data_IF_628551740524
#
_entry.id   IF_628551740524
#
_cell.length_a   1.000
_cell.length_b   1.000
_cell.length_c   1.000
_cell.angle_alpha   90.00
_cell.angle_beta   90.00
_cell.angle_gamma   90.00
#
_symmetry.space_group_name_H-M   'P 1'
#
loop_
_entity.id
_entity.type
_entity.pdbx_description
1 polymer ?
#
# COMPACT_ATOMS: atom_id res chain seq x y z
N UNK A 1 -7.37 11.58 -0.97
CA UNK A 1 -7.96 10.36 -1.79
C UNK A 1 -7.44 9.42 -0.98
N UNK A 2 -8.27 8.50 -1.24
CA UNK A 2 -8.15 7.43 -0.19
C UNK A 2 -7.36 6.17 -0.95
N UNK A 3 -6.32 5.64 0.10
CA UNK A 3 -5.39 4.73 -0.05
C UNK A 3 -6.25 3.45 -0.46
N UNK A 4 -6.05 2.47 -1.74
CA UNK A 4 -6.53 1.48 -2.22
C UNK A 4 -5.81 0.44 -1.49
N UNK A 5 -6.58 -1.11 -1.53
CA UNK A 5 -5.83 -1.80 -0.46
C UNK A 5 -5.09 -2.50 -1.57
N UNK A 6 -4.07 -2.98 -1.57
CA UNK A 6 -3.00 -4.13 -2.45
C UNK A 6 -3.63 -5.04 -2.77
N UNK A 7 -3.79 -5.55 -4.14
CA UNK A 7 -4.26 -6.71 -4.76
C UNK A 7 -3.23 -8.32 -4.50
N UNK A 8 -3.65 -9.09 -3.70
CA UNK A 8 -2.44 -10.15 -3.89
C UNK A 8 -3.87 -11.06 -3.25
N UNK A 9 -3.15 -12.28 -3.10
CA UNK A 9 -3.88 -13.80 -3.18
C UNK A 9 -4.68 -13.85 -2.05
N UNK A 10 -3.71 -13.04 -0.56
CA UNK A 10 -4.84 -13.18 0.76
C UNK A 10 -5.92 -11.88 0.95
N UNK A 11 -5.29 -10.91 0.70
CA UNK A 11 -7.09 -10.12 -0.34
C UNK A 11 -7.83 -10.54 -0.88
N UNK A 12 -7.30 -10.96 -2.02
CA UNK A 12 -8.47 -12.00 -2.75
C UNK A 12 -9.53 -12.97 -2.05
N UNK A 13 -8.86 -14.01 -1.41
CA UNK A 13 -9.42 -15.22 -0.36
C UNK A 13 -10.15 -14.56 0.44
N UNK A 14 -10.06 -13.43 1.29
CA UNK A 14 -11.10 -12.65 2.39
C UNK A 14 -11.66 -12.45 1.28
N UNK A 15 -11.69 -11.54 0.78
CA UNK A 15 -12.79 -11.03 -0.05
C UNK A 15 -13.27 -11.54 -0.53
N UNK A 16 -13.20 -12.91 -1.41
CA UNK A 16 -14.06 -13.92 -1.79
C UNK A 16 -15.07 -14.64 -0.43
N UNK A 17 -14.18 -14.76 0.77
CA UNK A 17 -15.27 -15.22 2.03
C UNK A 17 -16.68 -14.12 2.08
N UNK A 18 -16.11 -12.64 2.05
CA UNK A 18 -17.11 -11.27 2.80
C UNK A 18 -18.11 -11.69 1.34
N UNK A 19 -17.97 -12.44 0.47
CA UNK A 19 -19.42 -12.22 -1.00
C UNK A 19 -19.66 -13.80 -0.79
N UNK A 20 -19.61 -14.85 -0.16
CA UNK A 20 -19.72 -16.00 -0.64
C UNK A 20 -20.76 -16.20 0.79
N UNK A 21 -22.34 -16.46 -0.60
CA UNK A 21 -23.10 -16.60 0.90
C UNK A 21 -23.61 -18.46 0.57
N UNK A 22 -22.38 -19.36 0.23
CA UNK A 22 -22.99 -20.91 0.91
C UNK A 22 -23.22 -21.22 2.38
N UNK A 23 -22.55 -19.96 2.68
CA UNK A 23 -23.17 -20.46 4.50
C UNK A 23 -24.41 -20.08 4.96
N UNK A 24 -24.88 -18.67 4.09
CA UNK A 24 -26.12 -18.29 4.30
C UNK A 24 -27.44 -19.24 3.86
N UNK A 25 -27.03 -20.13 2.33
CA UNK A 25 -27.86 -21.01 1.60
C UNK A 25 -27.88 -22.58 3.04
N UNK A 26 -26.74 -22.22 3.49
CA UNK A 26 -26.65 -23.78 4.94
C UNK A 26 -27.55 -23.42 6.03
N UNK A 27 -27.62 -22.05 6.29
CA UNK A 27 -28.27 -21.62 7.56
C UNK A 27 -30.00 -21.45 7.45
N UNK A 28 -30.77 -22.19 5.83
CA UNK A 28 -31.88 -22.08 5.82
C UNK A 28 -32.22 -20.63 5.14
N UNK A 29 -31.23 -19.78 5.25
CA UNK A 29 -31.17 -18.37 4.46
C UNK A 29 -30.94 -18.23 3.07
N UNK A 30 -32.07 -17.75 2.00
CA UNK A 30 -32.39 -17.58 0.79
C UNK A 30 -30.99 -16.87 -0.18
N UNK A 31 -30.82 -15.93 0.23
CA UNK A 31 -29.76 -15.05 -0.24
C UNK A 31 -29.23 -14.11 1.09
N UNK A 32 -28.11 -13.66 -0.23
CA UNK A 32 -27.03 -12.61 0.82
C UNK A 32 -26.66 -11.59 -0.06
N UNK A 33 -26.70 -10.17 0.26
CA UNK A 33 -25.89 -9.25 -0.28
C UNK A 33 -24.47 -9.22 -0.55
N UNK A 34 -23.99 -8.59 -1.19
CA UNK A 34 -23.78 -7.97 -2.99
C UNK A 34 -24.83 -9.39 -3.99
N UNK A 35 -26.09 -8.96 -4.44
CA UNK A 35 -26.52 -9.76 -5.91
C UNK A 35 -25.53 -9.72 -6.96
N UNK A 36 -25.44 -11.00 -7.71
CA UNK A 36 -25.05 -11.24 -9.00
C UNK A 36 -24.76 -9.83 -9.89
N UNK A 37 -26.14 -8.95 -10.15
CA UNK A 37 -26.49 -7.14 -10.23
C UNK A 37 -25.38 -6.41 -9.53
N UNK A 38 -25.28 -6.38 -8.74
CA UNK A 38 -24.19 -5.16 -8.10
C UNK A 38 -22.80 -5.74 -7.99
N UNK A 39 -22.44 -7.53 -8.10
CA UNK A 39 -20.94 -7.49 -8.63
C UNK A 39 -21.11 -7.00 -10.52
N UNK A 40 -22.18 -7.23 -11.03
CA UNK A 40 -21.75 -7.17 -12.22
C UNK A 40 -21.88 -5.11 -12.60
N UNK A 41 -22.56 -4.67 -12.13
CA UNK A 41 -22.68 -3.15 -11.79
C UNK A 41 -21.07 -2.94 -11.41
N UNK A 42 -20.62 -2.88 -10.38
CA UNK A 42 -19.29 -2.80 -10.19
C UNK A 42 -17.89 -3.79 -11.05
N UNK A 43 -17.98 -4.05 -11.41
CA UNK A 43 -17.14 -5.10 -12.84
C UNK A 43 -17.22 -4.04 -13.77
N UNK A 44 -18.57 -3.48 -14.37
CA UNK A 44 -18.76 -2.46 -15.56
C UNK A 44 -18.08 -1.11 -15.38
N UNK A 45 -18.42 -0.66 -14.11
CA UNK A 45 -17.94 0.53 -13.77
C UNK A 45 -16.11 0.54 -13.54
N UNK A 46 -15.90 -0.43 -13.59
CA UNK A 46 -14.13 -0.58 -13.04
C UNK A 46 -13.92 -1.16 -14.75
N UNK A 47 -14.71 -1.12 -15.96
CA UNK A 47 -14.31 -2.12 -17.42
C UNK A 47 -13.80 -3.61 -16.97
N UNK A 48 -13.97 -4.07 -16.11
CA UNK A 48 -13.87 -5.34 -15.93
C UNK A 48 -14.50 -6.55 -16.15
N UNK A 49 -15.61 -5.96 -17.80
CA UNK A 49 -17.31 -6.72 -17.97
C UNK A 49 -15.84 -7.90 -18.98
N UNK A 50 -15.06 -7.53 -19.84
CA UNK A 50 -13.98 -8.99 -20.23
C UNK A 50 -13.79 -9.95 -19.10
N UNK A 51 -13.72 -9.77 -18.40
CA UNK A 51 -13.01 -10.83 -17.66
C UNK A 51 -13.87 -11.56 -16.44
N UNK A 52 -15.36 -11.19 -16.80
CA UNK A 52 -16.23 -11.72 -16.12
C UNK A 52 -16.49 -12.99 -16.40
N UNK A 53 -16.47 -14.29 -16.03
CA UNK A 53 -16.86 -15.75 -16.39
C UNK A 53 -18.25 -15.71 -16.69
N UNK A 54 -19.41 -14.40 -15.90
CA UNK A 54 -21.06 -14.93 -16.12
C UNK A 54 -21.15 -13.64 -17.03
N UNK A 55 -20.44 -12.89 -17.80
CA UNK A 55 -20.96 -11.78 -19.06
C UNK A 55 -20.33 -12.84 -19.92
N UNK A 56 -19.35 -13.91 -19.69
CA UNK A 56 -18.86 -14.53 -20.55
C UNK A 56 -19.93 -15.89 -20.77
N UNK A 57 -21.11 -15.90 -20.21
CA UNK A 57 -21.95 -16.77 -20.25
C UNK A 57 -21.37 -18.07 -19.35
N UNK A 58 -20.86 -18.16 -18.46
CA UNK A 58 -20.53 -19.24 -17.71
C UNK A 58 -21.45 -19.02 -16.44
N UNK A 59 -21.84 -20.30 -15.82
CA UNK A 59 -22.85 -20.34 -14.63
C UNK A 59 -21.62 -20.44 -13.44
N UNK A 60 -21.38 -19.64 -12.83
CA UNK A 60 -20.77 -19.75 -11.49
C UNK A 60 -21.12 -18.56 -10.35
N UNK A 61 -21.00 -19.06 -8.84
CA UNK A 61 -21.23 -18.42 -7.82
C UNK A 61 -20.46 -17.05 -7.32
N UNK A 62 -21.15 -16.48 -6.44
CA UNK A 62 -20.32 -15.08 -6.88
C UNK A 62 -18.76 -14.96 -6.18
N UNK A 63 -17.93 -15.88 -5.44
CA UNK A 63 -17.30 -15.68 -4.73
C UNK A 63 -16.23 -16.01 -5.90
N UNK A 64 -16.74 -17.36 -6.64
CA UNK A 64 -16.04 -17.64 -7.89
C UNK A 64 -15.88 -16.89 -8.81
N UNK A 65 -16.79 -16.38 -9.05
CA UNK A 65 -17.12 -15.22 -10.38
C UNK A 65 -15.95 -13.98 -10.01
N UNK A 66 -15.87 -13.33 -8.57
CA UNK A 66 -15.16 -12.54 -7.96
C UNK A 66 -13.56 -12.78 -8.16
N UNK A 67 -13.64 -14.10 -7.41
CA UNK A 67 -11.87 -14.45 -7.62
C UNK A 67 -11.41 -14.37 -8.79
N UNK A 68 -12.49 -15.13 -9.82
CA UNK A 68 -11.32 -14.85 -11.34
C UNK A 68 -11.34 -13.68 -12.23
N UNK A 69 -12.23 -12.99 -11.79
CA UNK A 69 -11.64 -11.38 -11.65
C UNK A 69 -10.90 -10.76 -11.73
N UNK A 70 -10.79 -10.83 -10.38
CA UNK A 70 -9.58 -10.26 -9.36
C UNK A 70 -8.36 -11.09 -9.31
N UNK A 71 -8.14 -12.49 -9.96
CA UNK A 71 -6.93 -12.74 -9.99
C UNK A 71 -6.40 -12.35 -11.45
N UNK A 72 -7.33 -12.36 -12.35
CA UNK A 72 -6.69 -11.97 -13.89
C UNK A 72 -6.28 -10.12 -13.58
N UNK A 73 -6.82 -9.25 -12.68
CA UNK A 73 -6.29 -8.00 -12.40
C UNK A 73 -5.03 -7.77 -11.97
N UNK A 74 -5.09 -8.97 -10.77
CA UNK A 74 -3.54 -9.20 -10.26
C UNK A 74 -2.80 -8.72 -11.63
N UNK A 75 -2.21 -9.84 -12.75
CA UNK A 75 -1.42 -9.65 -13.97
C UNK A 75 -1.95 -8.90 -14.67
N UNK A 76 -2.94 -8.38 -15.32
CA UNK A 76 -3.57 -7.13 -16.22
C UNK A 76 -3.20 -5.49 -15.68
N UNK A 77 -4.11 -5.23 -14.73
CA UNK A 77 -4.42 -4.45 -14.36
C UNK A 77 -5.05 -4.10 -12.82
N UNK A 78 -3.50 -3.91 -11.80
CA UNK A 78 -3.76 -4.18 -10.49
C UNK A 78 -4.83 -3.15 -9.63
N UNK A 79 -4.82 -2.10 -10.96
CA UNK A 79 -5.51 -1.06 -9.64
C UNK A 79 -6.89 -0.88 -9.95
N UNK A 80 -7.47 -1.42 -11.18
CA UNK A 80 -9.06 -1.76 -11.53
C UNK A 80 -9.14 -3.04 -10.25
N UNK A 81 -8.86 -4.00 -10.28
CA UNK A 81 -8.70 -4.63 -9.62
C UNK A 81 -8.72 -4.29 -7.83
N UNK A 82 -8.01 -3.88 -7.56
CA UNK A 82 -8.21 -2.91 -6.47
C UNK A 82 -9.17 -1.83 -5.56
N UNK A 83 -9.96 -1.17 -6.66
CA UNK A 83 -11.37 -0.66 -7.02
C UNK A 83 -11.83 -1.46 -6.52
N UNK A 84 -12.30 -2.40 -7.55
CA UNK A 84 -12.92 -3.65 -7.34
C UNK A 84 -13.57 -3.55 -5.36
N UNK A 85 -12.14 -4.43 -5.78
CA UNK A 85 -12.24 -4.90 -4.01
C UNK A 85 -12.70 -3.88 -3.34
N UNK A 86 -11.97 -2.58 -3.31
CA UNK A 86 -12.74 -1.49 -2.32
C UNK A 86 -14.29 -1.65 -2.35
N UNK A 87 -14.81 -1.28 -3.57
CA UNK A 87 -16.28 -1.17 -4.00
C UNK A 87 -16.66 -2.35 -3.37
N UNK A 88 -16.34 -3.73 -3.31
CA UNK A 88 -17.13 -4.72 -2.86
C UNK A 88 -16.83 -4.70 -1.59
N UNK A 89 -16.12 -3.90 -0.75
CA UNK A 89 -16.25 -4.36 0.65
C UNK A 89 -17.39 -2.81 1.01
N UNK A 90 -17.20 -1.66 0.62
CA UNK A 90 -18.12 -0.94 1.08
C UNK A 90 -19.70 -1.50 0.72
N UNK A 91 -19.57 -2.37 -0.12
CA UNK A 91 -21.17 -2.26 -0.92
C UNK A 91 -21.19 -3.48 0.89
N UNK A 92 -20.49 -4.87 0.87
CA UNK A 92 -20.62 -5.28 1.75
C UNK A 92 -21.21 -4.83 3.36
N UNK A 93 -20.34 -4.00 3.44
CA UNK A 93 -20.89 -2.70 4.58
C UNK A 93 -21.85 -2.09 4.42
N UNK A 94 -22.31 -1.74 3.01
CA UNK A 94 -23.59 -1.10 3.18
C UNK A 94 -24.98 -2.16 3.26
N UNK A 95 -25.17 -2.90 2.35
CA UNK A 95 -26.17 -3.97 3.06
C UNK A 95 -26.04 -4.63 4.45
N UNK A 96 -25.36 -4.39 5.58
CA UNK A 96 -24.81 -5.08 6.91
C UNK A 96 -24.37 -6.53 6.90
N UNK A 97 -23.15 -6.49 6.41
CA UNK A 97 -22.60 -7.46 6.28
C UNK A 97 -21.55 -7.47 7.56
N UNK A 98 -21.33 -7.00 8.03
CA UNK A 98 -20.75 -6.84 9.38
C UNK A 98 -21.67 -6.23 10.65
N UNK A 99 -22.65 -6.26 10.39
CA UNK A 99 -23.80 -6.27 11.47
C UNK A 99 -24.41 -7.54 12.01
N UNK A 100 -23.86 -8.18 13.00
CA UNK A 100 -24.35 -9.14 13.91
C UNK A 100 -25.37 -9.29 13.59
N UNK A 101 -26.53 -8.29 13.57
CA UNK A 101 -28.06 -9.03 13.88
C UNK A 101 -28.58 -8.85 12.20
N UNK A 102 -27.84 -8.61 11.25
CA UNK A 102 -28.41 -8.03 10.05
C UNK A 102 -28.31 -9.51 9.41
N UNK A 103 -29.35 -9.89 8.32
CA UNK A 103 -29.87 -11.24 7.71
C UNK A 103 -28.43 -11.15 6.84
N UNK A 104 -27.92 -10.20 6.43
CA UNK A 104 -26.60 -10.05 5.30
C UNK A 104 -25.18 -9.76 6.21
N UNK A 105 -25.43 -10.32 7.56
CA UNK A 105 -23.97 -11.03 8.01
C UNK A 105 -23.09 -12.13 7.51
N UNK A 106 -21.66 -11.69 7.60
CA UNK A 106 -20.99 -12.60 6.77
C UNK A 106 -20.21 -13.78 7.78
N UNK A 107 -20.36 -13.55 9.18
CA UNK A 107 -19.94 -14.32 9.80
C UNK A 107 -19.02 -14.04 11.00
N UNK A 108 -18.33 -14.08 12.12
CA UNK A 108 -16.97 -13.61 12.55
C UNK A 108 -16.37 -14.34 12.35
N UNK A 109 -15.80 -15.53 11.52
CA UNK A 109 -14.66 -16.00 11.11
C UNK A 109 -14.24 -15.33 9.83
N UNK A 110 -15.24 -15.11 9.16
CA UNK A 110 -14.92 -14.05 7.66
C UNK A 110 -14.44 -12.80 7.98
N UNK A 111 -14.78 -12.17 9.16
CA UNK A 111 -14.44 -10.94 9.32
C UNK A 111 -12.76 -10.87 10.31
N UNK A 112 -12.66 -11.67 10.86
CA UNK A 112 -11.26 -12.03 11.69
C UNK A 112 -10.32 -12.39 10.62
N UNK A 113 -10.70 -13.24 9.81
CA UNK A 113 -9.64 -13.50 8.53
C UNK A 113 -9.41 -12.23 7.64
N UNK A 114 -9.89 -11.59 7.65
CA UNK A 114 -10.18 -10.32 6.84
C UNK A 114 -9.62 -9.00 7.21
N UNK A 115 -9.85 -9.35 8.70
CA UNK A 115 -9.41 -8.10 9.42
C UNK A 115 -7.65 -8.63 9.31
N UNK A 116 -7.31 -9.83 10.15
CA UNK A 116 -5.89 -10.11 9.99
C UNK A 116 -5.06 -10.23 8.79
N UNK A 117 -5.60 -10.58 7.53
CA UNK A 117 -5.06 -10.19 5.98
C UNK A 117 -5.12 -8.80 5.64
N UNK A 118 -5.76 -7.99 6.28
CA UNK A 118 -5.43 -6.61 6.38
C UNK A 118 -4.55 -5.79 7.33
N UNK A 119 -4.25 -6.51 8.20
CA UNK A 119 -3.39 -5.91 9.37
C UNK A 119 -1.72 -6.15 8.80
N UNK A 120 -2.00 -7.18 8.04
CA UNK A 120 -0.43 -7.99 7.34
C UNK A 120 -0.34 -6.80 5.92
N UNK A 121 -1.10 -6.32 5.36
CA UNK A 121 -0.70 -5.50 4.58
C UNK A 121 -0.69 -3.83 5.23
N UNK A 122 -1.11 -3.50 6.36
CA UNK A 122 -0.82 -2.00 6.98
C UNK A 122 -2.11 -1.39 6.64
N UNK A 123 -3.36 -2.01 6.50
CA UNK A 123 -4.27 -1.71 6.91
C UNK A 123 -5.73 -1.95 8.19
N UNK A 124 -6.34 -1.15 8.64
CA UNK A 124 -7.01 -1.77 9.95
C UNK A 124 -8.48 -1.95 9.20
N UNK A 125 -9.05 -2.98 9.75
CA UNK A 125 -10.69 -3.15 9.57
C UNK A 125 -11.34 -3.20 11.01
N UNK A 126 -12.49 -2.42 10.88
CA UNK A 126 -12.94 -2.58 12.29
C UNK A 126 -14.09 -3.08 12.04
N UNK A 127 -15.14 -3.31 13.48
CA UNK A 127 -16.16 -4.32 13.43
C UNK A 127 -17.20 -3.41 12.40
N UNK A 128 -17.11 -2.82 12.51
CA UNK A 128 -18.66 -1.75 11.38
C UNK A 128 -18.52 -2.11 10.04
N UNK A 129 -16.78 -2.55 9.58
CA UNK A 129 -16.55 -2.83 8.17
C UNK A 129 -16.33 -1.66 7.42
N UNK A 130 -15.64 -0.35 8.50
CA UNK A 130 -14.67 0.26 8.14
C UNK A 130 -13.45 -0.17 8.10
N UNK A 131 -12.95 0.63 6.76
CA UNK A 131 -10.91 0.30 6.81
C UNK A 131 -10.55 1.67 6.29
N UNK A 132 -9.42 1.43 6.38
CA UNK A 132 -8.54 2.57 6.17
C UNK A 132 -7.09 1.57 5.93
N UNK A 133 -6.14 2.83 5.47
CA UNK A 133 -4.33 2.47 5.86
C UNK A 133 -4.35 2.88 7.45
N UNK A 134 -3.15 2.00 8.16
CA UNK A 134 -2.44 2.41 9.56
C UNK A 134 -1.96 3.73 9.13
N UNK A 135 -2.26 4.92 9.88
CA UNK A 135 -1.78 6.03 10.04
C UNK A 135 -0.44 5.69 10.82
N UNK A 136 0.45 6.44 10.56
CA UNK A 136 1.90 6.49 11.07
C UNK A 136 1.76 7.16 12.39
N UNK A 137 0.96 8.24 12.59
CA UNK A 137 1.11 8.96 13.49
C UNK A 137 0.88 8.50 14.94
N UNK A 138 1.54 8.32 16.09
CA UNK A 138 1.35 7.71 17.18
C UNK A 138 1.91 6.53 17.34
N UNK A 139 2.58 5.63 15.87
CA UNK A 139 3.35 4.33 15.84
C UNK A 139 4.51 5.02 16.86
N UNK A 140 5.28 3.79 17.27
CA UNK A 140 6.58 3.57 18.08
C UNK A 140 7.13 2.50 17.72
N UNK A 141 8.63 2.44 17.93
CA UNK A 141 9.63 1.34 17.81
C UNK A 141 9.20 0.25 16.59
N UNK A 142 9.06 -1.27 17.48
CA UNK A 142 8.23 -2.39 16.47
C UNK A 142 7.52 -1.94 15.70
N UNK A 143 6.62 -1.48 15.89
CA UNK A 143 5.28 -1.19 14.80
C UNK A 143 5.44 -0.38 14.10
N UNK A 144 6.05 0.80 14.35
CA UNK A 144 6.72 2.00 13.03
C UNK A 144 7.47 1.01 12.14
N UNK A 145 8.61 0.01 12.71
CA UNK A 145 9.37 -0.32 11.55
C UNK A 145 8.49 -1.39 10.98
N UNK A 146 7.48 -1.89 11.46
CA UNK A 146 6.84 -2.71 10.84
C UNK A 146 5.97 -2.06 9.30
N UNK A 147 5.23 -0.87 10.17
CA UNK A 147 4.37 0.19 9.21
C UNK A 147 5.38 0.03 7.85
N UNK A 148 6.21 1.50 8.43
CA UNK A 148 7.22 1.67 7.06
C UNK A 148 7.38 0.74 6.27
N UNK A 149 8.09 -0.23 6.64
CA UNK A 149 8.42 -1.27 5.76
C UNK A 149 7.05 -1.79 4.88
N UNK A 150 5.83 -1.61 5.12
CA UNK A 150 4.75 -2.30 4.40
C UNK A 150 4.26 -0.75 3.63
N UNK A 151 4.73 0.25 3.88
CA UNK A 151 4.54 1.36 2.73
C UNK A 151 5.60 1.52 1.55
N UNK A 152 7.01 1.37 2.29
CA UNK A 152 8.32 1.16 1.50
C UNK A 152 8.08 -0.26 0.75
N UNK A 153 7.72 -1.48 0.92
CA UNK A 153 7.58 -2.47 -0.38
C UNK A 153 6.13 -1.89 -1.08
N UNK A 154 4.81 -1.00 -0.50
CA UNK A 154 3.99 -0.95 -1.82
C UNK A 154 4.85 0.77 -2.83
N UNK A 155 5.69 1.19 -2.52
CA UNK A 155 6.15 2.03 -3.28
C UNK A 155 7.34 1.68 -4.33
N UNK A 156 8.05 -0.02 -3.97
CA UNK A 156 8.44 -0.80 -4.93
C UNK A 156 7.90 -1.06 -5.96
N UNK A 157 6.34 -1.38 -5.49
CA UNK A 157 5.47 -1.60 -6.67
C UNK A 157 5.41 -0.66 -7.54
N UNK A 158 5.83 0.36 -7.38
CA UNK A 158 5.21 1.42 -8.13
C UNK A 158 3.90 1.34 -8.71
N UNK A 159 2.93 1.23 -7.99
CA UNK A 159 1.39 1.40 -7.60
C UNK A 159 0.53 2.90 -8.02
N UNK A 160 0.47 2.98 -9.33
CA UNK A 160 0.07 4.38 -9.78
C UNK A 160 -0.64 5.11 -9.23
N UNK A 161 -1.55 4.53 -7.85
CA UNK A 161 -2.34 5.47 -6.79
C UNK A 161 -0.67 6.21 -5.79
N UNK A 162 0.29 6.09 -6.75
CA UNK A 162 1.63 6.99 -5.63
C UNK A 162 1.51 8.55 -7.03
N UNK A 163 1.06 7.75 -8.13
CA UNK A 163 1.30 9.28 -9.01
C UNK A 163 0.69 10.48 -8.49
N UNK A 164 -0.73 9.93 -7.58
CA UNK A 164 -0.97 11.49 -6.80
C UNK A 164 -0.49 12.06 -5.36
N UNK A 165 0.47 11.23 -5.58
CA UNK A 165 1.73 11.37 -4.25
C UNK A 165 3.01 11.59 -4.04
N UNK A 166 3.20 12.70 -5.28
CA UNK A 166 4.59 13.25 -5.12
C UNK A 166 5.10 13.90 -3.92
N UNK A 167 4.28 14.05 -2.71
CA UNK A 167 4.35 14.05 -1.37
C UNK A 167 5.17 13.00 -0.98
N UNK A 168 4.61 11.59 -0.92
CA UNK A 168 4.39 10.42 -0.24
C UNK A 168 5.97 9.43 -0.28
N UNK A 169 6.69 9.81 -1.54
CA UNK A 169 8.11 9.32 -1.16
C UNK A 169 9.13 9.51 -0.69
N UNK A 170 8.73 11.45 -0.51
CA UNK A 170 9.66 12.09 0.52
C UNK A 170 9.59 11.59 1.71
N UNK A 171 7.72 12.40 2.00
CA UNK A 171 7.09 11.90 3.36
C UNK A 171 7.44 10.31 4.00
N UNK A 172 7.72 9.50 3.36
CA UNK A 172 7.85 8.30 3.59
C UNK A 172 9.25 8.08 4.26
N UNK A 173 10.48 9.08 3.22
CA UNK A 173 11.48 8.68 3.44
C UNK A 173 12.38 9.25 4.41
N UNK A 174 11.07 10.59 4.19
CA UNK A 174 11.61 11.36 6.08
C UNK A 174 11.07 10.74 7.69
N UNK A 175 10.09 10.00 7.24
CA UNK A 175 9.44 9.37 8.40
C UNK A 175 10.25 8.28 8.57
N UNK A 176 11.29 7.54 7.42
CA UNK A 176 11.79 6.26 7.91
C UNK A 176 13.13 6.91 8.94
N UNK A 177 13.96 7.92 7.68
CA UNK A 177 14.80 8.96 8.46
C UNK A 177 14.76 9.17 9.87
N UNK A 178 13.75 9.95 9.94
CA UNK A 178 13.61 10.49 11.25
C UNK A 178 13.79 9.05 12.21
N UNK A 179 12.25 8.30 11.80
CA UNK A 179 12.37 6.87 12.76
C UNK A 179 13.71 6.30 12.81
N UNK A 180 14.69 6.23 12.03
CA UNK A 180 16.19 5.78 12.53
C UNK A 180 17.01 6.49 12.76
N UNK A 181 16.95 7.67 13.08
CA UNK A 181 17.55 8.79 13.76
C UNK A 181 17.29 8.58 15.51
N UNK A 182 15.55 8.74 15.58
CA UNK A 182 15.03 8.89 17.52
C UNK A 182 15.39 7.46 18.10
N UNK A 183 14.98 6.24 17.09
CA UNK A 183 15.20 4.74 17.09
C UNK A 183 16.97 4.56 17.60
N UNK A 184 17.87 5.28 16.96
CA UNK A 184 19.06 4.88 17.67
C UNK A 184 19.80 6.13 18.87
N UNK A 185 19.20 7.31 18.58
CA UNK A 185 19.61 8.62 19.50
C UNK A 185 18.55 8.88 20.00
N UNK A 186 17.82 8.67 20.26
CA UNK A 186 15.90 8.70 20.88
C UNK A 186 15.57 10.00 20.32
N UNK A 187 16.44 10.99 19.23
CA UNK A 187 15.81 12.62 19.06
C UNK A 187 16.25 12.27 17.43
N UNK A 188 15.55 13.37 16.71
CA UNK A 188 16.21 13.90 15.73
C UNK A 188 15.46 15.28 15.50
N UNK A 189 16.91 16.15 14.26
CA UNK A 189 16.19 17.43 14.41
C UNK A 189 15.12 17.72 13.18
N UNK A 190 13.97 17.88 14.05
CA UNK A 190 12.88 18.69 13.03
C UNK A 190 13.37 19.98 12.00
N UNK A 191 13.97 21.06 12.16
CA UNK A 191 14.45 21.50 11.01
C UNK A 191 15.18 21.27 10.37
N UNK A 192 15.77 19.63 10.06
CA UNK A 192 16.78 19.27 9.08
C UNK A 192 16.01 19.55 7.82
N UNK A 193 16.43 19.93 6.65
CA UNK A 193 16.02 19.72 4.83
C UNK A 193 16.27 18.06 5.03
N UNK A 194 15.40 17.70 4.32
CA UNK A 194 15.68 15.83 3.26
C UNK A 194 17.57 15.60 3.12
N UNK A 195 17.94 16.30 2.99
CA UNK A 195 19.27 15.92 2.49
C UNK A 195 20.43 15.49 3.82
N UNK A 196 19.77 16.64 4.70
CA UNK A 196 20.91 16.54 5.79
C UNK A 196 19.95 15.41 6.95
N UNK A 197 18.68 15.72 6.86
CA UNK A 197 18.28 14.50 7.56
C UNK A 197 18.12 13.15 7.00
N UNK A 198 18.49 12.70 5.90
CA UNK A 198 18.84 11.21 5.41
C UNK A 198 20.61 11.09 5.45
N UNK A 199 21.25 12.12 5.33
CA UNK A 199 22.54 11.63 5.24
C UNK A 199 22.62 11.47 7.06
N UNK A 200 21.96 12.15 8.05
CA UNK A 200 22.25 11.94 9.04
C UNK A 200 21.98 10.11 9.57
N UNK A 201 20.73 9.77 8.96
CA UNK A 201 20.30 8.66 9.05
C UNK A 201 21.14 7.49 8.63
N UNK A 202 21.87 7.83 7.44
CA UNK A 202 22.47 6.97 6.37
C UNK A 202 23.85 6.64 6.98
N UNK A 203 24.72 7.55 8.03
CA UNK A 203 25.54 7.92 8.49
C UNK A 203 25.46 7.07 10.32
N UNK A 204 24.06 7.67 10.61
CA UNK A 204 23.92 7.12 11.78
C UNK A 204 23.80 5.34 11.79
N UNK A 205 23.47 4.67 10.89
CA UNK A 205 23.80 3.22 10.04
C UNK A 205 24.72 3.35 9.43
N UNK A 206 25.71 3.56 9.86
CA UNK A 206 27.22 3.16 9.49
C UNK A 206 27.62 3.01 7.90
N UNK A 207 26.27 3.83 6.86
CA UNK A 207 26.41 3.81 5.62
C UNK A 207 27.15 4.79 4.57
N UNK A 208 27.91 4.45 3.46
CA UNK A 208 28.62 5.48 2.89
C UNK A 208 27.74 6.80 2.36
N UNK A 209 27.90 8.41 2.31
CA UNK A 209 27.47 9.08 1.79
C UNK A 209 27.83 9.75 0.64
N UNK A 210 27.39 10.41 -0.48
CA UNK A 210 28.32 10.98 -1.66
C UNK A 210 29.31 11.96 -0.95
N UNK A 211 28.85 12.72 0.22
CA UNK A 211 29.96 13.57 0.61
C UNK A 211 31.32 13.05 1.32
N UNK A 212 31.71 11.71 1.03
CA UNK A 212 32.66 11.06 1.74
C UNK A 212 33.21 10.30 0.19
N UNK A 213 34.67 10.71 -0.01
CA UNK A 213 35.50 10.32 -1.10
C UNK A 213 35.36 8.14 -0.98
N UNK A 214 35.60 7.99 -2.16
CA UNK A 214 35.56 6.12 -2.17
C UNK A 214 36.95 6.15 -1.96
N UNK A 215 37.57 5.21 -1.30
CA UNK A 215 38.92 4.38 -0.28
C UNK A 215 39.20 3.22 -1.14
N UNK A 216 40.50 3.34 -1.97
CA UNK A 216 41.06 2.72 -2.30
C UNK A 216 40.81 0.55 -1.51
N UNK A 217 39.84 -0.66 -2.25
CA UNK A 217 39.83 -1.62 -2.09
C UNK A 217 38.69 -1.47 -0.87
N UNK A 218 37.87 -0.61 -0.31
CA UNK A 218 36.45 -0.48 -0.31
C UNK A 218 35.29 -1.10 -0.64
N UNK A 219 34.43 -1.63 0.28
CA UNK A 219 33.29 -2.97 0.03
C UNK A 219 32.67 -2.25 -1.36
N UNK A 220 32.03 -2.94 -2.53
CA UNK A 220 31.41 -2.33 -3.27
C UNK A 220 29.85 -1.73 -2.66
N UNK A 221 29.47 -2.41 -1.34
CA UNK A 221 28.52 -2.27 -1.28
C UNK A 221 28.36 -0.53 -1.12
N UNK A 222 29.69 0.29 -0.49
CA UNK A 222 29.75 1.20 -0.40
C UNK A 222 29.26 2.20 -1.46
N UNK A 223 29.60 2.28 -2.51
CA UNK A 223 29.13 2.35 -4.04
C UNK A 223 27.66 2.64 -4.34
N UNK A 224 26.62 1.20 -3.60
CA UNK A 224 25.60 1.34 -3.63
C UNK A 224 24.81 1.62 -2.73
N UNK A 225 25.28 2.43 -2.01
CA UNK A 225 25.00 2.86 -0.49
C UNK A 225 24.91 4.73 -0.86
N UNK A 226 25.76 5.17 -1.58
CA UNK A 226 26.48 6.37 -2.23
C UNK A 226 25.29 6.62 -3.52
N UNK A 227 25.11 5.59 -4.08
CA UNK A 227 23.85 5.57 -5.01
C UNK A 227 23.08 5.92 -4.76
N UNK A 228 22.34 5.23 -3.83
CA UNK A 228 21.10 4.90 -3.15
C UNK A 228 20.48 5.99 -2.71
N UNK A 229 21.92 6.70 -1.91
CA UNK A 229 21.38 8.53 -1.19
C UNK A 229 21.00 9.63 -2.19
N UNK A 230 21.84 9.30 -3.88
CA UNK A 230 22.41 10.29 -5.21
C UNK A 230 20.79 10.40 -5.51
N UNK A 231 19.98 8.61 -6.01
CA UNK A 231 19.11 8.77 -6.44
C UNK A 231 17.71 9.20 -5.59
N UNK A 232 17.87 8.83 -4.13
CA UNK A 232 16.63 9.50 -3.20
C UNK A 232 16.64 11.09 -3.62
N UNK A 233 17.81 11.59 -3.23
CA UNK A 233 17.94 12.88 -3.81
C UNK A 233 17.60 13.66 -4.94
N UNK A 234 17.64 12.66 -6.30
CA UNK A 234 17.08 12.73 -7.52
C UNK A 234 15.73 12.73 -7.34
N UNK A 235 14.99 12.16 -6.96
CA UNK A 235 13.41 11.69 -6.49
C UNK A 235 13.75 12.55 -5.90
N UNK A 236 13.57 13.45 -4.79
CA UNK A 236 12.75 14.64 -4.03
C UNK A 236 13.30 15.95 -5.19
N UNK A 237 14.42 15.85 -5.98
CA UNK A 237 14.70 16.98 -6.91
C UNK A 237 13.57 17.12 -7.89
N UNK A 238 12.91 15.49 -8.70
CA UNK A 238 12.38 15.75 -9.59
C UNK A 238 11.07 16.08 -8.95
N UNK A 239 10.61 15.85 -8.07
CA UNK A 239 9.22 16.44 -7.14
C UNK A 239 8.92 17.75 -7.05
N UNK A 240 10.44 19.02 -6.69
CA UNK A 240 10.59 19.85 -6.82
C UNK A 240 10.49 20.96 -7.87
N UNK A 241 10.81 20.13 -8.90
CA UNK A 241 10.25 20.76 -10.50
C UNK A 241 9.03 20.43 -10.67
N UNK A 242 8.39 20.13 -10.37
CA UNK A 242 6.80 19.25 -10.80
C UNK A 242 5.64 19.94 -10.01
N UNK A 243 5.69 20.22 -8.33
CA UNK A 243 4.28 20.97 -7.98
C UNK A 243 4.60 21.06 -6.18
N UNK A 244 4.03 22.61 -6.65
CA UNK A 244 3.31 23.36 -5.25
C UNK A 244 4.08 23.89 -4.14
N UNK A 245 5.13 24.14 -4.12
CA UNK A 245 6.00 25.21 -3.39
C UNK A 245 5.42 26.32 -3.81
N UNK A 246 4.37 26.95 -2.98
CA UNK A 246 3.51 28.38 -3.23
C UNK A 246 2.81 28.43 -4.16
N UNK A 247 1.55 27.76 -3.80
CA UNK A 247 0.15 28.09 -4.80
C UNK A 247 0.16 28.62 -6.38
N UNK A 248 0.92 28.16 -7.20
CA UNK A 248 1.37 28.98 -8.83
C UNK A 248 0.65 27.61 -9.24
N UNK A 249 -0.14 28.49 -10.36
CA UNK A 249 -0.86 27.36 -11.57
C UNK A 249 -0.18 26.52 -12.45
N UNK A 250 0.97 25.92 -12.39
CA UNK A 250 1.58 25.45 -13.07
C UNK A 250 1.20 23.98 -13.60
N UNK A 251 1.14 23.53 -14.70
CA UNK A 251 1.13 21.85 -15.13
C UNK A 251 2.05 21.27 -15.08
N UNK A 252 2.13 20.13 -13.89
CA UNK A 252 2.89 19.03 -13.68
C UNK A 252 3.82 18.77 -14.92
N UNK A 253 4.70 18.39 -15.05
CA UNK A 253 5.79 18.12 -16.31
C UNK A 253 6.85 17.44 -15.99
N UNK A 254 6.40 16.02 -15.23
CA UNK A 254 6.88 14.67 -14.84
C UNK A 254 5.93 13.84 -15.89
N UNK A 255 6.55 13.19 -16.24
CA UNK A 255 5.87 11.68 -16.73
C UNK A 255 5.33 11.00 -16.16
N UNK A 256 4.47 9.56 -16.35
CA UNK A 256 4.16 8.90 -15.47
C UNK A 256 5.48 7.52 -15.24
N UNK A 257 6.56 7.77 -16.24
CA UNK A 257 7.31 6.77 -15.89
C UNK A 257 8.86 7.29 -14.86
N UNK A 258 8.97 8.79 -14.64
CA UNK A 258 9.84 9.08 -13.84
C UNK A 258 8.85 9.09 -12.78
N UNK A 259 7.82 9.57 -12.60
CA UNK A 259 6.80 9.43 -11.33
C UNK A 259 7.08 8.37 -10.40
N UNK A 260 6.78 6.81 -11.37
CA UNK A 260 6.76 5.75 -11.30
C UNK A 260 8.32 5.60 -10.59
N UNK A 261 9.32 5.61 -11.43
CA UNK A 261 10.53 5.59 -10.80
C UNK A 261 10.89 6.34 -9.74
N UNK A 262 10.34 7.39 -9.71
CA UNK A 262 10.75 7.96 -8.25
C UNK A 262 10.37 7.40 -7.11
N UNK A 263 8.87 7.16 -7.00
CA UNK A 263 8.35 6.29 -5.80
C UNK A 263 9.04 5.01 -5.86
N UNK A 264 9.29 4.77 -6.81
CA UNK A 264 10.43 2.97 -6.68
C UNK A 264 11.12 3.27 -5.70
N UNK A 265 12.49 4.06 -6.28
CA UNK A 265 13.39 4.23 -5.31
C UNK A 265 13.16 4.86 -3.81
N UNK A 266 12.67 5.82 -3.63
CA UNK A 266 11.44 5.87 -2.36
C UNK A 266 11.55 4.69 -1.62
N UNK A 267 10.89 3.98 -2.10
CA UNK A 267 10.44 2.16 -1.45
C UNK A 267 11.95 1.79 -1.63
N UNK A 268 12.96 1.79 -1.79
CA UNK A 268 14.16 0.81 -2.23
C UNK A 268 14.94 1.75 -1.26
N UNK A 269 15.15 2.70 -0.77
CA UNK A 269 16.07 3.49 -0.17
C UNK A 269 15.21 3.22 1.19
N UNK A 270 13.68 3.46 1.67
CA UNK A 270 13.43 3.00 3.15
C UNK A 270 12.98 1.91 3.64
N UNK A 271 12.72 0.93 2.63
CA UNK A 271 13.25 -0.63 2.51
C UNK A 271 14.34 -1.12 3.19
N UNK A 272 15.70 -0.44 2.38
CA UNK A 272 17.17 -0.66 2.79
C UNK A 272 17.48 -0.44 3.88
N UNK A 273 17.05 1.01 4.43
CA UNK A 273 17.31 2.08 5.65
C UNK A 273 17.04 0.87 6.82
N UNK A 274 15.77 0.32 6.61
CA UNK A 274 14.79 -0.23 7.57
C UNK A 274 15.58 -1.80 8.21
N UNK A 275 15.98 -2.47 6.54
CA UNK A 275 16.99 -3.74 6.95
C UNK A 275 18.27 -3.60 7.67
N UNK A 276 18.40 -2.55 7.67
CA UNK A 276 19.83 -2.28 8.26
C UNK A 276 19.78 -1.47 9.33
N UNK A 277 18.87 -0.97 9.50
CA UNK A 277 18.46 -0.60 11.25
C UNK A 277 17.63 -1.92 12.03
N UNK A 278 17.44 -3.34 11.40
CA UNK A 278 16.93 -4.24 12.28
C UNK A 278 18.22 -5.32 12.29
N UNK A 279 19.12 -5.02 11.69
CA UNK A 279 20.76 -5.71 11.29
C UNK A 279 21.61 -5.09 12.51
N UNK A 280 21.32 -4.15 12.68
CA UNK A 280 22.11 -3.29 13.82
C UNK A 280 21.39 -3.68 14.94
N UNK A 281 20.42 -4.03 15.25
CA UNK A 281 19.33 -4.41 16.72
C UNK A 281 19.62 -6.03 16.96
N UNK A 282 20.25 -6.81 16.19
CA UNK A 282 21.10 -8.18 16.72
C UNK A 282 21.77 -8.13 16.93
#
# INVERSE_FOLDING_TARGET
MKMLLPLNDAIVAVVCQLIDDSTAKRAGGDFREPTHSDIEFLVNKFGLAALDPKQQGQQVGKAKRVRAILHETMVGDEEAGARLVHSLLIKVRACGGFRKGSDNYVGDEAIANAKSAFDSEGFWLAEDGTFGAKVLDGLKGPEMTAALRLYALRAQRGSEDAALLMGTGKDLMEATAAHVLTTIAGRYPESANFKALLGMAFTSLGLAVPEQDAEPGEPPAKELERGLFTAACGANKLRNKGGTGHGRPWTVNVGAAEAKAAIEVAGAVSAYLLDKLQARAR
#
